data_IF_789263373396
#
_entry.id   IF_789263373396
#
_cell.length_a   1.000
_cell.length_b   1.000
_cell.length_c   1.000
_cell.angle_alpha   90.00
_cell.angle_beta   90.00
_cell.angle_gamma   90.00
#
_symmetry.space_group_name_H-M   'P 1'
#
loop_
_entity.id
_entity.type
_entity.pdbx_description
1 polymer ?
#
# COMPACT_ATOMS: atom_id res chain seq x y z
N UNK A 1 11.79 -5.86 -10.06
CA UNK A 1 10.46 -5.39 -10.03
C UNK A 1 10.58 -4.08 -10.49
N UNK A 2 9.41 -3.27 -10.98
CA UNK A 2 9.22 -1.85 -11.35
C UNK A 2 8.88 -1.16 -10.49
N UNK A 3 9.26 0.33 -10.39
CA UNK A 3 9.15 1.09 -9.38
C UNK A 3 7.55 1.12 -9.19
N UNK A 4 6.57 0.81 -9.95
CA UNK A 4 4.78 0.41 -9.62
C UNK A 4 4.65 -0.08 -8.62
N UNK A 5 5.59 -1.73 -9.01
CA UNK A 5 5.24 -2.86 -8.27
C UNK A 5 5.87 -2.31 -7.05
N UNK A 6 6.81 -1.66 -6.65
CA UNK A 6 7.69 -1.19 -5.35
C UNK A 6 6.89 -1.11 -4.78
N UNK A 7 6.17 0.54 -5.47
CA UNK A 7 5.18 1.66 -4.55
C UNK A 7 3.85 0.23 -4.08
N UNK A 8 3.89 -0.11 -4.79
CA UNK A 8 2.41 -0.98 -4.75
C UNK A 8 2.47 -2.11 -3.53
N UNK A 9 3.52 -2.97 -3.77
CA UNK A 9 3.59 -4.01 -2.77
C UNK A 9 4.31 -3.39 -1.41
N UNK A 10 4.97 -1.76 -1.06
CA UNK A 10 5.05 -1.27 -0.06
C UNK A 10 3.52 -0.47 0.62
N UNK A 11 2.58 -0.07 -0.09
CA UNK A 11 1.84 0.09 -0.10
C UNK A 11 0.78 -0.96 0.54
N UNK A 12 1.17 -1.91 0.17
CA UNK A 12 -0.10 -3.04 1.21
C UNK A 12 0.61 -3.04 2.63
N UNK A 13 2.15 -3.32 2.02
CA UNK A 13 3.04 -3.33 3.71
C UNK A 13 2.63 -2.67 4.47
N UNK A 14 2.58 -1.44 4.52
CA UNK A 14 2.19 -0.23 5.30
C UNK A 14 0.77 -0.63 6.11
N UNK A 15 -0.14 -0.62 4.83
CA UNK A 15 -1.38 -0.97 5.10
C UNK A 15 -1.42 -1.82 6.24
N UNK A 16 -0.50 -3.50 5.94
CA UNK A 16 -1.23 -4.03 6.98
C UNK A 16 -0.62 -3.74 8.14
N UNK A 17 0.72 -3.18 8.40
CA UNK A 17 1.17 -2.58 9.36
C UNK A 17 0.40 -1.59 10.20
N UNK A 18 -0.49 -0.92 9.88
CA UNK A 18 -1.23 0.16 10.07
C UNK A 18 -2.55 -0.71 10.68
N UNK A 19 -3.00 -2.18 10.04
CA UNK A 19 -3.93 -3.10 10.56
C UNK A 19 -5.25 -2.42 9.68
N UNK A 20 -4.93 -1.94 8.66
CA UNK A 20 -5.64 -1.54 8.05
C UNK A 20 -6.28 -2.09 6.52
N UNK A 21 -8.18 -2.47 6.23
CA UNK A 21 -8.14 -3.07 5.18
C UNK A 21 -8.08 -1.76 3.74
N UNK A 22 -8.32 -2.35 2.62
CA UNK A 22 -7.94 -1.29 1.70
C UNK A 22 -9.32 -0.53 1.74
N UNK A 23 -10.53 -0.51 2.30
CA UNK A 23 -11.61 0.13 2.40
C UNK A 23 -11.27 1.10 3.43
N UNK A 24 -10.81 0.73 4.70
CA UNK A 24 -10.44 1.75 5.55
C UNK A 24 -9.10 2.52 4.95
N UNK A 25 -8.34 1.94 4.04
CA UNK A 25 -7.43 3.00 3.92
C UNK A 25 -7.62 3.77 2.62
N UNK A 26 -8.35 3.42 1.85
CA UNK A 26 -9.15 4.13 0.60
C UNK A 26 -10.29 5.33 1.76
N UNK A 27 -10.84 5.40 2.53
CA UNK A 27 -11.18 6.20 3.26
C UNK A 27 -10.75 7.49 4.16
N UNK A 28 -9.13 6.92 4.51
CA UNK A 28 -8.23 7.64 4.93
C UNK A 28 -7.66 8.63 3.80
N UNK A 29 -7.48 7.88 2.64
CA UNK A 29 -6.81 8.95 1.82
C UNK A 29 -7.87 9.81 0.43
N UNK A 30 -8.86 9.16 0.77
CA UNK A 30 -10.38 9.72 -0.05
C UNK A 30 -9.74 8.80 -1.61
N UNK A 31 -8.98 7.99 -1.44
CA UNK A 31 -9.10 7.34 -3.13
C UNK A 31 -9.98 6.25 -2.87
N UNK A 32 -10.20 5.60 -4.43
CA UNK A 32 -11.58 4.93 -4.20
C UNK A 32 -10.83 3.51 -3.99
N UNK A 33 -11.45 2.83 -3.66
CA UNK A 33 -11.20 1.45 -3.53
C UNK A 33 -10.25 0.67 -4.37
N UNK A 34 -10.95 1.10 -5.41
CA UNK A 34 -10.62 0.25 -7.00
C UNK A 34 -9.46 0.90 -6.92
N UNK A 35 -8.82 2.06 -7.13
CA UNK A 35 -7.59 2.43 -7.32
C UNK A 35 -6.44 2.07 -6.19
N UNK A 36 -6.71 1.60 -4.86
CA UNK A 36 -6.10 1.26 -4.10
C UNK A 36 -5.76 0.29 -4.48
N UNK A 37 -6.71 -1.00 -5.11
CA UNK A 37 -6.40 -2.23 -5.47
C UNK A 37 -5.56 -2.49 -6.82
N UNK A 38 -5.56 -1.16 -7.36
CA UNK A 38 -4.88 -1.20 -8.55
C UNK A 38 -3.53 -0.51 -8.44
N UNK A 39 -3.02 -0.04 -7.00
CA UNK A 39 -1.91 0.28 -6.69
C UNK A 39 -1.14 -0.77 -6.03
N UNK A 40 -2.10 -1.73 -5.18
CA UNK A 40 -1.31 -2.61 -4.99
C UNK A 40 -0.92 -4.06 -5.61
N UNK A 41 -1.31 -4.16 -6.87
CA UNK A 41 -1.39 -4.94 -7.82
C UNK A 41 -0.29 -4.31 -8.78
N UNK A 42 0.08 -3.81 -8.30
CA UNK A 42 1.54 -3.07 -9.19
C UNK A 42 1.00 -2.66 -10.49
N UNK A 43 -0.39 -2.15 -11.04
CA UNK A 43 -0.80 -1.58 -12.30
C UNK A 43 -1.10 -0.31 -12.10
N UNK A 44 -0.84 0.13 -11.17
CA UNK A 44 -1.25 1.84 -11.26
C UNK A 44 -0.12 2.95 -11.63
N UNK A 45 -0.82 4.14 -12.83
CA UNK A 45 0.09 4.84 -13.07
C UNK A 45 0.65 5.97 -12.17
N UNK A 46 1.38 5.65 -10.91
CA UNK A 46 1.50 6.36 -10.03
C UNK A 46 2.23 8.12 -10.14
N UNK A 47 1.97 8.98 -9.93
CA UNK A 47 2.26 10.50 -9.95
C UNK A 47 3.58 10.61 -8.54
N UNK A 48 4.59 11.01 -8.87
CA UNK A 48 5.17 11.13 -7.64
C UNK A 48 3.98 12.13 -6.88
N UNK A 49 3.25 12.79 -6.94
CA UNK A 49 2.27 13.56 -5.84
C UNK A 49 1.44 12.44 -5.45
N UNK A 50 1.36 11.41 -5.80
CA UNK A 50 0.61 10.51 -5.51
C UNK A 50 1.15 9.79 -4.19
N UNK A 51 2.31 9.53 -5.16
CA UNK A 51 3.21 8.57 -4.00
C UNK A 51 3.72 9.28 -2.49
N UNK A 52 3.75 10.72 -2.81
CA UNK A 52 4.26 11.38 -1.95
C UNK A 52 2.65 11.38 -0.44
N UNK A 53 1.85 11.27 -1.62
CA UNK A 53 0.55 11.21 -0.63
C UNK A 53 0.17 9.99 0.15
N UNK A 54 0.56 8.96 -0.38
CA UNK A 54 0.60 8.01 -0.22
C UNK A 54 1.50 7.70 1.55
N UNK A 55 2.70 7.98 1.19
CA UNK A 55 3.65 8.09 1.98
C UNK A 55 3.38 8.93 3.23
N UNK A 56 2.69 10.40 3.08
CA UNK A 56 2.14 11.06 4.51
C UNK A 56 1.30 10.68 5.10
N UNK A 57 0.48 9.75 4.27
CA UNK A 57 -0.48 9.09 5.08
C UNK A 57 -0.43 8.09 5.87
N UNK A 58 0.71 7.28 5.58
CA UNK A 58 1.31 6.55 6.56
C UNK A 58 2.73 7.31 7.74
N UNK A 59 2.78 8.03 6.86
CA UNK A 59 3.63 9.32 8.24
C UNK A 59 4.94 8.53 8.03
N UNK A 60 5.80 7.89 6.76
CA UNK A 60 6.67 7.71 6.33
C UNK A 60 7.55 8.58 5.26
N UNK A 61 8.93 8.32 5.16
CA UNK A 61 9.61 8.81 3.97
C UNK A 61 9.18 8.31 2.74
N UNK A 62 8.89 8.80 1.75
CA UNK A 62 8.43 8.46 0.16
C UNK A 62 9.61 7.28 0.20
N UNK A 63 11.02 7.10 0.46
CA UNK A 63 11.79 5.99 -0.34
C UNK A 63 11.35 5.51 0.32
N UNK A 64 10.65 5.04 1.50
CA UNK A 64 10.44 3.79 2.13
C UNK A 64 9.08 3.17 1.33
N UNK A 65 8.77 3.50 0.09
CA UNK A 65 7.64 2.84 -0.18
C UNK A 65 8.34 2.15 -1.39
N UNK A 66 9.83 2.55 -1.79
CA UNK A 66 10.92 1.73 -2.38
C UNK A 66 11.25 0.91 -1.98
N UNK A 67 11.44 0.20 -0.86
CA UNK A 67 12.62 -0.51 -0.29
C UNK A 67 12.04 -1.92 -1.25
N UNK A 68 12.89 -2.44 -1.11
CA UNK A 68 12.72 -4.09 -2.13
C UNK A 68 12.52 -5.03 -0.63
N UNK A 69 12.82 -5.27 0.18
CA UNK A 69 13.09 -6.23 1.16
C UNK A 69 11.62 -5.96 1.92
N UNK A 70 11.10 -5.07 2.07
CA UNK A 70 9.55 -4.96 2.74
C UNK A 70 8.72 -5.37 1.58
N UNK A 71 8.55 -4.93 0.03
CA UNK A 71 8.31 -5.49 -0.75
C UNK A 71 7.80 -7.02 -1.14
N UNK A 72 9.13 -7.62 -1.32
CA UNK A 72 8.88 -8.77 -0.82
C UNK A 72 8.32 -9.68 0.03
N UNK A 73 8.08 -8.98 1.35
CA UNK A 73 7.34 -9.50 2.27
C UNK A 73 6.46 -9.38 2.02
N UNK A 74 6.03 -8.17 1.68
CA UNK A 74 4.62 -7.63 1.26
C UNK A 74 3.88 -9.17 0.07
N UNK A 75 4.69 -9.79 -0.80
CA UNK A 75 4.13 -10.43 -1.56
C UNK A 75 3.67 -11.40 -1.14
N UNK A 76 3.94 -11.97 0.12
CA UNK A 76 3.48 -13.04 1.04
C UNK A 76 2.04 -13.32 1.73
N UNK A 77 1.79 -11.86 1.47
CA UNK A 77 0.80 -11.19 2.81
C UNK A 77 -0.66 -11.47 1.76
N UNK A 78 -1.46 -11.82 2.62
CA UNK A 78 -2.88 -12.26 1.74
C UNK A 78 -3.28 -10.91 1.07
N UNK A 79 -4.17 -10.85 0.04
CA UNK A 79 -4.63 -9.50 -0.55
C UNK A 79 -5.17 -8.72 0.44
N UNK A 80 -5.64 -8.82 1.94
CA UNK A 80 -6.83 -8.05 2.35
C UNK A 80 -6.21 -8.69 4.06
N UNK A 81 -6.29 -7.49 5.37
CA UNK A 81 -6.48 -8.11 6.31
C UNK A 81 -7.34 -8.72 6.60
N UNK A 82 -7.14 -9.72 7.28
CA UNK A 82 -8.20 -10.64 7.90
C UNK A 82 -8.68 -10.10 9.41
N UNK A 83 -9.61 -9.35 9.26
CA UNK A 83 -10.06 -8.76 10.23
C UNK A 83 -10.82 -9.80 11.58
N UNK A 84 -11.33 -10.60 11.44
CA UNK A 84 -11.75 -11.93 11.99
C UNK A 84 -11.10 -12.71 13.00
N UNK A 85 -9.24 -12.87 12.61
CA UNK A 85 -8.30 -13.41 13.17
C UNK A 85 -7.89 -12.80 14.65
N UNK A 86 -8.11 -11.58 14.43
CA UNK A 86 -7.34 -10.96 15.68
C UNK A 86 -7.44 -10.75 16.94
N UNK A 87 -8.89 -12.10 16.99
CA UNK A 87 -9.37 -12.55 18.15
C UNK A 87 -8.34 -12.82 19.21
#
# INVERSE_FOLDING_TARGET
>A
MTSMELVGLNTKWYRYQNKMTQEQFANKTKFKMAYISTIENGDANLTCKNIDFIAKAFKIKQELLFNTETALKAKKLPNRVDMYNKN
#
